data_IF_596464565013
#
_entry.id   IF_596464565013
#
_cell.length_a   1.000
_cell.length_b   1.000
_cell.length_c   1.000
_cell.angle_alpha   90.00
_cell.angle_beta   90.00
_cell.angle_gamma   90.00
#
_symmetry.space_group_name_H-M   'P 1'
#
loop_
_entity.id
_entity.type
_entity.pdbx_description
1 polymer ?
#
# COMPACT_ATOMS: atom_id res chain seq x y z
N UNK A 1 -35.36 -3.79 -2.44
CA UNK A 1 -36.22 -3.27 -1.70
C UNK A 1 -37.27 -2.09 -2.10
N UNK A 2 -38.47 -1.82 -1.83
CA UNK A 2 -39.21 -1.11 -2.55
C UNK A 2 -39.01 0.53 -2.39
N UNK A 3 -38.14 0.50 -1.56
CA UNK A 3 -37.99 2.32 -1.32
C UNK A 3 -36.63 2.61 -2.49
N UNK A 4 -35.84 1.77 -2.59
CA UNK A 4 -34.85 1.86 -4.02
C UNK A 4 -35.39 3.00 -4.83
N UNK A 5 -34.99 4.03 -5.44
CA UNK A 5 -35.44 4.68 -6.25
C UNK A 5 -33.99 5.25 -7.29
N UNK A 6 -32.69 5.50 -7.00
CA UNK A 6 -31.53 5.23 -8.50
C UNK A 6 -30.46 4.14 -7.78
N UNK A 7 -30.07 3.62 -8.82
CA UNK A 7 -29.41 2.25 -8.23
C UNK A 7 -28.03 2.97 -9.84
N UNK A 8 -27.00 3.23 -9.00
CA UNK A 8 -25.61 2.83 -10.04
C UNK A 8 -25.02 1.58 -10.05
N UNK A 9 -24.54 1.52 -11.57
CA UNK A 9 -24.40 -0.02 -12.01
C UNK A 9 -22.72 0.61 -12.33
N UNK A 10 -21.71 -0.19 -11.44
CA UNK A 10 -20.37 0.37 -12.04
C UNK A 10 -19.93 -0.60 -12.71
N UNK A 11 -18.87 -1.06 -13.97
CA UNK A 11 -18.78 -1.70 -14.75
C UNK A 11 -16.88 -1.55 -14.57
N UNK A 12 -16.04 -2.24 -14.66
CA UNK A 12 -14.41 -2.33 -14.60
C UNK A 12 -14.32 -2.21 -16.40
N UNK A 13 -14.98 -2.00 -17.22
CA UNK A 13 -14.84 -1.70 -18.61
C UNK A 13 -15.76 -0.32 -19.34
N UNK A 14 -14.45 -0.34 -20.76
CA UNK A 14 -15.07 0.83 -21.34
C UNK A 14 -15.76 -0.30 -22.59
N UNK A 15 -16.74 -0.40 -22.84
CA UNK A 15 -17.05 -0.81 -24.04
C UNK A 15 -17.58 0.18 -25.53
N UNK A 16 -16.53 -0.37 -26.31
CA UNK A 16 -16.53 0.75 -27.27
C UNK A 16 -17.76 0.06 -28.04
N UNK A 17 -18.11 1.45 -28.77
CA UNK A 17 -19.23 1.02 -29.96
C UNK A 17 -20.51 0.86 -29.25
N UNK A 18 -20.51 0.42 -28.19
CA UNK A 18 -22.01 0.23 -27.28
C UNK A 18 -23.28 1.25 -26.22
N UNK A 19 -23.99 1.21 -26.39
CA UNK A 19 -25.14 2.16 -25.71
C UNK A 19 -24.82 2.32 -24.32
N UNK A 20 -24.05 1.08 -23.52
CA UNK A 20 -23.74 1.39 -21.95
C UNK A 20 -23.10 -0.26 -22.19
N UNK A 21 -22.13 -0.03 -20.77
CA UNK A 21 -21.36 -1.46 -20.22
C UNK A 21 -22.14 -2.37 -19.98
N UNK A 22 -21.25 -3.59 -20.44
CA UNK A 22 -21.82 -4.87 -20.42
C UNK A 22 -23.33 -5.31 -19.03
N UNK A 23 -22.75 -4.81 -17.21
CA UNK A 23 -23.31 -5.08 -16.41
C UNK A 23 -24.25 -3.92 -16.29
N UNK A 24 -24.26 -2.74 -16.85
CA UNK A 24 -24.91 -1.41 -16.55
C UNK A 24 -26.46 -1.98 -17.76
N UNK A 25 -26.23 -2.96 -19.04
CA UNK A 25 -27.15 -3.21 -20.16
C UNK A 25 -28.36 -4.30 -19.07
N UNK A 26 -27.35 -5.28 -18.69
CA UNK A 26 -28.09 -5.90 -18.41
C UNK A 26 -29.12 -5.96 -16.96
N UNK A 27 -28.61 -5.10 -16.09
CA UNK A 27 -29.46 -4.54 -15.07
C UNK A 27 -30.48 -3.22 -15.67
N UNK A 28 -30.53 -2.73 -16.67
CA UNK A 28 -31.23 -2.01 -17.97
C UNK A 28 -32.28 -2.90 -18.12
N UNK A 29 -31.64 -4.05 -18.54
CA UNK A 29 -33.01 -5.01 -18.86
C UNK A 29 -33.71 -6.09 -18.24
N UNK A 30 -33.32 -6.18 -16.98
CA UNK A 30 -34.17 -7.10 -16.27
C UNK A 30 -34.73 -6.25 -14.96
N UNK A 31 -34.55 -4.96 -15.12
CA UNK A 31 -35.30 -3.31 -14.19
C UNK A 31 -36.18 -3.23 -15.24
N UNK A 32 -36.47 -3.21 -16.85
CA UNK A 32 -37.34 -2.31 -17.21
C UNK A 32 -38.61 -1.92 -16.83
N UNK A 33 -39.26 -2.94 -16.20
CA UNK A 33 -40.45 -2.72 -15.62
C UNK A 33 -40.78 -1.90 -14.56
N UNK A 34 -39.68 -1.50 -13.82
CA UNK A 34 -39.51 -1.20 -12.49
C UNK A 34 -39.38 0.67 -12.74
N UNK A 35 -40.04 1.16 -11.85
CA UNK A 35 -40.02 2.60 -11.40
C UNK A 35 -38.47 2.86 -10.58
N UNK A 36 -37.65 2.62 -11.32
CA UNK A 36 -36.39 2.64 -11.01
C UNK A 36 -35.45 3.66 -11.97
N UNK A 37 -34.86 4.63 -11.54
CA UNK A 37 -33.42 5.64 -12.14
C UNK A 37 -32.95 4.39 -12.30
N UNK A 38 -31.34 4.02 -13.15
CA UNK A 38 -30.32 3.14 -13.43
C UNK A 38 -29.70 4.33 -14.02
N UNK A 39 -28.06 4.58 -13.54
CA UNK A 39 -26.82 5.52 -14.16
C UNK A 39 -26.18 4.22 -14.12
N UNK A 40 -25.49 3.94 -15.63
CA UNK A 40 -24.26 3.97 -15.88
C UNK A 40 -23.19 4.25 -15.58
N UNK A 41 -22.14 3.70 -14.80
CA UNK A 41 -20.60 4.20 -14.43
C UNK A 41 -19.58 3.23 -14.90
N UNK A 42 -18.33 3.79 -14.48
CA UNK A 42 -17.22 2.86 -14.61
C UNK A 42 -16.12 3.34 -13.58
N UNK A 43 -15.27 2.21 -12.76
CA UNK A 43 -14.61 1.99 -12.01
C UNK A 43 -13.07 1.38 -12.19
N UNK A 44 -12.15 1.40 -11.65
CA UNK A 44 -11.42 0.85 -11.66
C UNK A 44 -10.38 0.51 -13.14
N UNK A 45 -10.89 1.42 -14.02
CA UNK A 45 -9.74 1.65 -15.37
C UNK A 45 -8.67 1.84 -15.39
N UNK A 46 -7.97 0.98 -16.03
CA UNK A 46 -6.41 0.59 -16.09
C UNK A 46 -5.35 -0.06 -14.75
N UNK A 47 -6.71 -0.59 -14.21
CA UNK A 47 -6.69 -1.31 -12.78
C UNK A 47 -5.75 -0.44 -11.81
N UNK A 48 -6.96 0.82 -11.42
CA UNK A 48 -6.60 1.82 -10.58
C UNK A 48 -7.34 1.18 -9.57
N UNK A 49 -6.45 1.50 -8.19
CA UNK A 49 -7.08 0.89 -7.05
C UNK A 49 -8.36 1.92 -6.95
N UNK A 50 -9.78 1.18 -5.96
CA UNK A 50 -11.04 1.72 -6.15
C UNK A 50 -10.70 2.05 -4.65
N UNK A 51 -11.09 3.41 -4.17
CA UNK A 51 -11.26 3.95 -2.33
C UNK A 51 -12.54 3.57 -2.14
N UNK A 52 -12.55 4.01 -0.57
CA UNK A 52 -14.37 4.35 -0.08
C UNK A 52 -14.57 5.97 -0.71
N UNK A 53 -13.66 6.62 -0.79
CA UNK A 53 -13.89 7.91 -1.05
C UNK A 53 -14.81 8.55 -2.23
N UNK A 54 -13.88 7.19 -3.23
CA UNK A 54 -14.60 7.35 -4.66
C UNK A 54 -16.13 6.98 -4.62
N UNK A 55 -16.14 5.26 -4.07
CA UNK A 55 -17.36 5.12 -3.69
C UNK A 55 -18.46 5.95 -3.01
N UNK A 56 -17.87 6.87 -2.16
CA UNK A 56 -19.08 7.59 -1.38
C UNK A 56 -19.23 8.60 -2.46
N UNK A 57 -18.39 9.09 -3.16
CA UNK A 57 -19.00 9.92 -4.31
C UNK A 57 -19.94 9.97 -5.48
N UNK A 58 -20.08 8.39 -5.62
CA UNK A 58 -21.31 7.74 -6.35
C UNK A 58 -22.70 7.90 -5.41
N UNK A 59 -22.56 7.89 -4.39
CA UNK A 59 -23.60 7.86 -3.09
C UNK A 59 -24.77 9.26 -3.02
N UNK A 60 -23.13 10.04 -3.12
CA UNK A 60 -23.02 11.27 -3.49
C UNK A 60 -24.26 12.22 -4.57
N UNK A 61 -23.32 11.55 -5.52
CA UNK A 61 -23.60 11.69 -7.00
C UNK A 61 -25.70 11.64 -7.14
N UNK A 62 -25.80 10.29 -6.90
CA UNK A 62 -27.18 9.53 -7.03
C UNK A 62 -27.57 10.56 -5.77
N UNK A 63 -27.54 11.34 -4.97
CA UNK A 63 -27.97 12.33 -3.88
C UNK A 63 -28.94 13.18 -4.61
N UNK A 64 -27.78 13.85 -5.06
CA UNK A 64 -27.81 15.51 -5.01
C UNK A 64 -27.82 15.56 -7.11
N UNK A 65 -27.22 14.88 -7.42
CA UNK A 65 -26.92 15.41 -8.96
C UNK A 65 -26.84 14.12 -9.83
N UNK A 66 -27.41 13.05 -10.46
CA UNK A 66 -27.05 12.07 -10.71
C UNK A 66 -27.39 12.21 -12.34
N UNK A 67 -25.75 11.46 -12.47
CA UNK A 67 -25.11 11.62 -13.86
C UNK A 67 -24.78 10.52 -14.41
N UNK A 68 -25.60 10.40 -15.68
CA UNK A 68 -25.26 9.38 -16.85
C UNK A 68 -23.92 9.00 -17.33
N UNK A 69 -23.33 7.94 -17.24
CA UNK A 69 -21.67 7.65 -18.23
C UNK A 69 -20.94 8.16 -17.40
N UNK A 70 -20.83 8.17 -16.33
CA UNK A 70 -19.76 8.61 -15.07
C UNK A 70 -18.86 7.92 -15.03
N UNK A 71 -17.24 8.10 -14.31
CA UNK A 71 -16.26 7.79 -14.33
C UNK A 71 -16.04 8.09 -12.44
N UNK A 72 -14.95 7.01 -12.39
CA UNK A 72 -14.32 6.97 -10.46
C UNK A 72 -12.97 7.17 -10.75
N UNK A 73 -12.29 7.77 -10.03
CA UNK A 73 -10.62 7.18 -10.51
C UNK A 73 -9.91 7.85 -11.18
N UNK A 74 -10.74 8.81 -12.19
CA UNK A 74 -9.96 9.71 -13.10
C UNK A 74 -9.33 10.92 -12.56
N UNK A 75 -8.23 11.26 -12.77
CA UNK A 75 -7.62 12.93 -12.38
C UNK A 75 -7.50 13.70 -13.21
N UNK A 76 -7.49 13.30 -14.54
CA UNK A 76 -6.86 14.03 -15.68
C UNK A 76 -8.09 13.85 -17.25
N UNK A 77 -9.36 13.88 -16.89
CA UNK A 77 -10.75 13.26 -17.28
C UNK A 77 -11.08 14.77 -18.47
N UNK A 78 -10.14 14.80 -19.53
CA UNK A 78 -10.45 15.47 -20.73
C UNK A 78 -12.41 15.63 -21.00
N UNK A 79 -13.09 14.36 -20.69
CA UNK A 79 -14.51 14.32 -20.49
C UNK A 79 -15.33 14.86 -20.04
N UNK A 80 -15.09 15.51 -18.76
CA UNK A 80 -15.08 16.09 -17.49
C UNK A 80 -16.83 15.20 -17.14
N UNK A 81 -16.26 13.42 -17.20
CA UNK A 81 -17.28 12.56 -16.68
C UNK A 81 -16.98 11.66 -15.37
N UNK A 82 -15.80 12.25 -14.45
CA UNK A 82 -15.40 11.91 -13.61
C UNK A 82 -15.97 12.41 -12.47
N UNK A 83 -16.14 11.59 -11.28
CA UNK A 83 -16.45 12.31 -10.04
C UNK A 83 -15.56 13.12 -9.78
N UNK A 84 -15.75 14.57 -8.78
CA UNK A 84 -15.23 14.46 -8.04
C UNK A 84 -14.89 13.63 -6.43
N UNK A 85 -13.97 13.19 -5.80
CA UNK A 85 -13.70 12.77 -4.91
C UNK A 85 -14.05 13.46 -3.69
N UNK A 86 -15.14 12.57 -3.12
CA UNK A 86 -15.46 13.47 -1.32
C UNK A 86 -15.35 12.39 -0.43
N UNK A 87 -14.76 12.72 0.52
CA UNK A 87 -14.15 12.09 1.86
C UNK A 87 -15.14 11.54 2.62
N UNK A 88 -14.76 10.41 3.26
CA UNK A 88 -15.53 10.29 4.00
C UNK A 88 -14.49 9.06 5.33
N UNK A 89 -14.69 9.72 6.53
CA UNK A 89 -14.17 8.72 7.37
C UNK A 89 -14.48 7.56 7.83
N UNK A 90 -13.43 6.59 7.67
CA UNK A 90 -13.89 5.10 7.77
C UNK A 90 -13.47 4.74 9.11
N UNK A 91 -13.81 4.85 10.41
CA UNK A 91 -13.45 4.01 11.50
C UNK A 91 -12.43 2.53 11.54
N UNK A 92 -11.18 2.14 11.78
CA UNK A 92 -10.84 0.93 11.58
C UNK A 92 -9.49 1.17 12.55
N UNK A 93 -9.61 -0.05 13.58
CA UNK A 93 -9.02 -0.49 14.38
C UNK A 93 -7.30 -0.86 13.57
N UNK A 94 -7.37 -1.37 12.48
CA UNK A 94 -6.57 -1.73 11.14
C UNK A 94 -5.38 -0.89 12.12
N UNK A 95 -3.55 -1.59 11.51
CA UNK A 95 -2.61 -0.90 11.76
C UNK A 95 -2.21 -0.68 10.09
N UNK A 96 -1.63 -0.05 9.15
CA UNK A 96 -1.06 0.14 8.24
C UNK A 96 0.17 0.87 7.75
N UNK A 97 1.07 -0.55 7.00
CA UNK A 97 1.94 -0.63 6.54
C UNK A 97 1.95 -0.32 4.75
N UNK A 98 2.87 0.83 4.84
CA UNK A 98 3.51 0.85 3.23
C UNK A 98 4.76 0.61 3.02
N UNK A 99 5.63 -0.38 1.90
CA UNK A 99 6.96 -0.66 1.74
C UNK A 99 6.57 -0.23 0.02
N UNK A 100 7.85 0.26 0.32
CA UNK A 100 7.94 0.84 -1.59
C UNK A 100 9.09 0.64 -1.70
N UNK A 101 9.30 -0.27 -2.52
CA UNK A 101 10.35 -1.43 -3.01
C UNK A 101 10.82 -1.22 -4.43
N UNK A 102 12.34 -1.97 -4.57
CA UNK A 102 12.20 -2.34 -6.05
C UNK A 102 12.60 -3.84 -6.65
N UNK A 103 11.79 -4.23 -7.85
CA UNK A 103 11.79 -5.31 -8.34
C UNK A 103 13.23 -5.82 -8.48
N UNK A 104 12.87 -7.26 -7.25
CA UNK A 104 13.95 -8.40 -6.78
C UNK A 104 15.18 -8.16 -5.70
N UNK A 105 14.65 -6.95 -5.12
CA UNK A 105 14.99 -6.45 -3.66
C UNK A 105 15.12 -7.55 -2.63
N UNK A 106 13.66 -8.26 -2.81
CA UNK A 106 13.26 -9.33 -1.95
C UNK A 106 12.06 -8.14 -0.88
N UNK A 107 11.80 -7.89 -0.97
CA UNK A 107 10.72 -6.52 0.06
C UNK A 107 9.24 -7.29 -0.22
N UNK A 108 9.26 -7.76 -1.82
CA UNK A 108 7.52 -8.25 -1.52
C UNK A 108 7.76 -9.77 -0.85
N UNK A 109 8.76 -10.75 -0.63
CA UNK A 109 8.71 -11.61 0.29
C UNK A 109 8.82 -11.01 2.16
N UNK A 110 9.87 -10.06 2.10
CA UNK A 110 10.06 -9.51 3.36
C UNK A 110 8.67 -9.43 3.81
N UNK A 111 7.80 -8.56 3.06
CA UNK A 111 6.31 -8.01 3.49
C UNK A 111 5.22 -9.43 3.48
N UNK A 112 5.39 -10.29 2.78
CA UNK A 112 4.48 -11.59 3.27
C UNK A 112 5.23 -12.13 4.60
N UNK A 113 6.28 -12.26 5.05
CA UNK A 113 7.22 -13.06 6.03
C UNK A 113 6.53 -11.98 7.34
N UNK A 114 6.73 -10.96 7.14
CA UNK A 114 6.28 -9.97 8.14
C UNK A 114 4.71 -9.97 8.77
N UNK A 115 4.11 -10.21 7.59
CA UNK A 115 2.54 -10.84 7.77
C UNK A 115 2.16 -12.25 8.33
N UNK A 116 2.94 -13.22 8.35
CA UNK A 116 3.30 -14.39 8.76
C UNK A 116 3.67 -14.26 10.50
N UNK A 117 4.45 -13.75 10.41
CA UNK A 117 5.09 -12.88 12.18
C UNK A 117 3.67 -12.27 12.93
N UNK A 118 3.22 -11.26 12.11
CA UNK A 118 2.25 -11.10 12.60
C UNK A 118 1.04 -11.88 13.07
N UNK A 119 0.40 -12.44 12.06
CA UNK A 119 -0.48 -13.60 12.31
C UNK A 119 0.15 -14.85 13.05
N UNK A 120 1.24 -15.26 13.46
CA UNK A 120 1.48 -16.03 14.89
C UNK A 120 1.24 -15.22 15.49
N UNK A 121 1.08 -13.97 16.20
CA UNK A 121 0.47 -13.64 17.25
C UNK A 121 -0.74 -14.11 17.51
N UNK A 122 -1.12 -14.01 18.71
CA UNK A 122 -2.61 -14.77 18.71
C UNK A 122 -3.45 -13.33 18.57
N UNK A 123 -4.74 -14.16 17.43
CA UNK A 123 -5.95 -13.23 17.37
C UNK A 123 -5.46 -12.08 16.94
N UNK A 124 -4.36 -11.90 15.99
CA UNK A 124 -3.97 -10.62 14.92
C UNK A 124 -5.10 -11.41 13.23
N UNK A 125 -5.60 -10.72 12.90
CA UNK A 125 -5.91 -10.84 11.44
C UNK A 125 -4.73 -10.12 10.89
N UNK A 126 -4.83 -10.34 9.12
CA UNK A 126 -3.59 -10.27 8.37
C UNK A 126 -3.77 -9.89 6.86
N UNK A 127 -3.36 -8.89 6.47
CA UNK A 127 -3.83 -8.66 4.90
C UNK A 127 -2.83 -8.16 3.95
N UNK A 128 -2.47 -8.57 3.05
CA UNK A 128 -1.53 -7.80 2.00
C UNK A 128 -1.95 -7.79 0.49
N UNK A 129 -1.77 -6.88 -0.17
CA UNK A 129 -1.93 -6.67 -1.61
C UNK A 129 -0.60 -5.73 -2.16
N UNK A 130 -0.19 -6.27 -2.78
CA UNK A 130 0.76 -6.18 -3.50
C UNK A 130 0.59 -5.44 -5.09
N UNK A 131 1.47 -4.57 -5.26
CA UNK A 131 1.38 -3.85 -6.54
C UNK A 131 2.74 -4.01 -7.45
N UNK A 132 2.88 -3.88 -9.02
CA UNK A 132 3.99 -4.54 -9.59
C UNK A 132 4.14 -3.35 -10.73
N UNK A 133 4.66 -3.00 -10.83
CA UNK A 133 5.56 -1.94 -12.27
C UNK A 133 4.71 -2.93 -13.47
N UNK A 134 4.23 -2.28 -14.84
CA UNK A 134 4.22 -3.31 -15.62
C UNK A 134 5.89 -3.82 -16.55
N UNK A 135 7.39 -2.92 -16.13
CA UNK A 135 8.30 -3.03 -16.33
C UNK A 135 9.05 -4.68 -16.05
N UNK A 136 9.39 -5.82 -16.72
CA UNK A 136 9.70 -7.33 -16.23
C UNK A 136 11.12 -7.17 -15.33
N UNK A 137 12.06 -5.74 -15.19
CA UNK A 137 12.71 -5.87 -13.96
C UNK A 137 13.50 -4.32 -13.69
N UNK A 138 13.52 -3.87 -12.46
CA UNK A 138 13.92 -3.08 -11.93
C UNK A 138 12.28 -1.62 -11.99
N UNK A 139 11.57 -2.15 -11.70
CA UNK A 139 10.20 -1.25 -11.79
C UNK A 139 10.08 -1.44 -10.07
N UNK A 140 9.36 -0.53 -9.73
CA UNK A 140 8.68 -0.07 -8.61
C UNK A 140 7.81 -1.49 -7.95
N UNK A 141 8.11 -1.87 -7.09
CA UNK A 141 7.11 -2.42 -5.93
C UNK A 141 6.41 -2.38 -4.36
N UNK A 142 4.74 -1.90 -4.77
CA UNK A 142 4.38 -1.56 -3.40
C UNK A 142 3.85 -2.20 -2.83
N UNK A 143 4.13 -2.69 -1.45
CA UNK A 143 3.41 -3.52 -0.49
C UNK A 143 2.31 -2.53 -0.10
N UNK A 144 1.22 -3.22 0.05
CA UNK A 144 0.51 -2.85 1.06
C UNK A 144 -0.14 -3.70 2.43
N UNK A 145 0.34 -3.48 3.24
CA UNK A 145 -0.18 -4.03 4.32
C UNK A 145 -0.76 -3.90 5.76
N UNK A 146 -1.85 -4.80 6.20
CA UNK A 146 -2.59 -4.39 7.15
C UNK A 146 -2.38 -6.18 8.26
N UNK A 147 -2.76 -5.07 9.94
CA UNK A 147 -2.89 -6.13 10.83
C UNK A 147 -3.72 -5.28 11.95
N UNK A 148 -4.26 -6.07 12.53
CA UNK A 148 -5.03 -6.08 13.91
C UNK A 148 -5.91 -6.96 14.69
N UNK A 149 -6.44 -6.23 15.52
CA UNK A 149 -7.42 -7.46 16.29
C UNK A 149 -8.94 -7.79 15.59
N UNK A 150 -9.24 -7.38 14.89
CA UNK A 150 -10.45 -7.43 14.10
C UNK A 150 -10.16 -7.59 12.36
N UNK A 151 -10.87 -8.18 12.13
CA UNK A 151 -11.50 -8.62 10.70
C UNK A 151 -11.14 -7.90 9.69
N UNK A 152 -9.84 -8.17 8.65
CA UNK A 152 -10.04 -7.02 7.94
C UNK A 152 -10.77 -7.28 6.82
N UNK A 153 -11.36 -6.17 6.50
CA UNK A 153 -12.70 -5.82 5.22
C UNK A 153 -12.17 -5.53 4.15
N UNK A 154 -11.36 -4.33 4.30
CA UNK A 154 -10.83 -3.69 3.21
C UNK A 154 -9.94 -4.42 1.88
N UNK A 155 -10.68 -4.29 0.71
CA UNK A 155 -11.08 -4.59 -0.57
C UNK A 155 -10.19 -3.71 -1.05
N UNK A 156 -9.05 -2.87 -0.73
CA UNK A 156 -8.51 -1.45 -1.60
C UNK A 156 -7.09 -1.73 -0.63
N UNK A 157 -6.47 -0.47 -1.38
CA UNK A 157 -4.89 -0.38 -1.04
C UNK A 157 -4.85 0.39 0.28
N UNK A 158 -4.16 0.33 1.16
CA UNK A 158 -3.86 1.38 2.41
C UNK A 158 -3.44 2.56 1.70
N UNK A 159 -4.41 3.05 2.42
CA UNK A 159 -4.68 4.45 2.45
C UNK A 159 -4.23 5.96 3.52
N UNK A 160 -3.93 5.30 4.69
CA UNK A 160 -3.27 6.28 5.47
C UNK A 160 -2.35 5.38 6.37
N UNK A 161 -1.45 4.70 6.30
CA UNK A 161 0.18 4.19 6.46
C UNK A 161 0.47 4.43 8.10
N UNK A 162 0.61 4.06 9.45
CA UNK A 162 1.29 4.47 10.04
C UNK A 162 2.90 4.31 9.87
N UNK A 163 3.10 3.25 8.73
CA UNK A 163 4.77 3.27 8.94
C UNK A 163 4.73 3.19 7.39
N UNK A 164 5.49 4.21 6.54
CA UNK A 164 6.36 4.11 5.13
C UNK A 164 7.62 3.38 4.90
N UNK A 165 7.76 2.52 4.32
CA UNK A 165 9.42 2.23 4.16
C UNK A 165 9.93 2.39 2.68
N UNK A 166 10.73 3.15 2.32
CA UNK A 166 11.28 3.03 1.33
C UNK A 166 13.25 2.20 1.26
N UNK A 167 13.01 2.01 -0.41
CA UNK A 167 14.04 1.08 -0.43
C UNK A 167 15.12 1.81 -0.88
N UNK A 168 14.66 2.52 -1.95
CA UNK A 168 15.58 3.52 -2.68
C UNK A 168 15.00 5.20 -2.57
N UNK A 169 16.11 5.88 -2.07
CA UNK A 169 15.81 7.25 -2.16
C UNK A 169 15.38 8.26 -2.98
N UNK A 170 16.05 7.18 -4.11
CA UNK A 170 15.45 8.38 -5.88
C UNK A 170 13.69 8.39 -5.78
N UNK A 171 13.04 7.17 -5.22
CA UNK A 171 11.41 7.75 -5.41
C UNK A 171 10.90 8.72 -5.02
N UNK A 172 11.78 9.36 -3.99
CA UNK A 172 10.83 11.06 -3.49
C UNK A 172 10.72 11.82 -4.35
N UNK A 173 11.62 11.64 -5.56
CA UNK A 173 11.54 12.76 -7.27
C UNK A 173 10.41 11.85 -7.93
N UNK A 174 10.26 10.44 -7.50
CA UNK A 174 9.59 9.87 -8.94
C UNK A 174 8.41 9.98 -8.31
N UNK A 175 7.67 9.86 -7.04
CA UNK A 175 6.53 9.24 -6.49
C UNK A 175 6.53 9.80 -5.37
N UNK A 176 4.49 10.71 -5.41
CA UNK A 176 3.90 11.29 -3.62
C UNK A 176 4.20 10.41 -2.58
N UNK A 177 5.32 9.36 -2.28
CA UNK A 177 5.42 8.33 -1.42
C UNK A 177 4.61 8.57 0.12
N UNK A 178 4.66 9.94 0.51
CA UNK A 178 4.27 9.73 2.23
C UNK A 178 3.13 10.97 2.44
N UNK A 179 2.61 11.67 1.09
CA UNK A 179 1.44 11.95 1.06
C UNK A 179 0.20 11.57 2.05
N UNK A 180 -0.18 10.34 2.28
CA UNK A 180 -1.16 10.12 3.14
C UNK A 180 -0.25 8.97 4.32
N UNK A 181 0.98 10.07 4.47
CA UNK A 181 1.24 8.77 6.14
C UNK A 181 0.75 9.80 7.69
N UNK A 182 0.36 8.92 7.65
CA UNK A 182 -0.27 9.38 9.32
C UNK A 182 0.16 10.60 9.45
N UNK A 183 -0.43 11.88 11.09
CA UNK A 183 0.45 12.45 11.64
C UNK A 183 1.12 11.20 12.43
N UNK A 184 2.09 11.95 12.78
CA UNK A 184 2.97 10.81 13.99
C UNK A 184 3.56 10.26 13.05
N UNK A 185 3.29 9.73 12.00
CA UNK A 185 3.80 8.68 11.64
C UNK A 185 4.98 8.48 11.24
N UNK A 186 5.64 6.95 11.07
CA UNK A 186 7.01 6.51 10.53
C UNK A 186 7.27 6.84 9.05
N UNK A 187 8.86 7.09 8.96
CA UNK A 187 9.34 7.00 7.85
C UNK A 187 10.76 6.22 7.45
N UNK A 188 10.87 4.77 7.20
CA UNK A 188 11.87 4.50 7.27
C UNK A 188 12.28 4.55 5.80
N UNK A 189 13.79 4.82 6.09
CA UNK A 189 14.25 4.90 4.54
C UNK A 189 15.84 3.94 4.80
N UNK A 190 16.22 3.53 3.42
CA UNK A 190 17.21 2.88 3.22
C UNK A 190 18.40 3.72 2.20
N UNK A 191 18.53 4.32 2.78
CA UNK A 191 20.06 4.91 1.86
C UNK A 191 21.42 5.03 2.69
N UNK A 192 22.39 4.82 1.48
CA UNK A 192 23.80 5.20 1.39
C UNK A 192 24.24 6.80 2.29
N UNK A 193 23.26 7.52 1.93
CA UNK A 193 23.56 8.60 2.54
C UNK A 193 23.35 9.20 3.26
N UNK A 194 24.46 10.10 4.22
CA UNK A 194 24.09 10.61 5.48
C UNK A 194 23.13 11.93 5.57
N UNK A 195 22.96 12.04 7.15
CA UNK A 195 21.28 12.99 7.31
C UNK A 195 21.69 14.82 6.63
N UNK A 196 22.60 15.08 6.10
CA UNK A 196 22.76 16.16 5.03
C UNK A 196 22.46 16.20 3.76
N UNK A 197 23.45 14.90 3.17
CA UNK A 197 22.89 14.41 1.87
C UNK A 197 21.24 14.07 1.46
N UNK A 198 21.02 13.68 2.79
CA UNK A 198 19.55 12.92 2.50
C UNK A 198 18.43 14.30 2.60
N UNK A 199 18.54 15.34 3.32
CA UNK A 199 17.90 16.18 3.38
C UNK A 199 18.34 17.29 2.96
N UNK A 200 19.53 17.52 1.44
CA UNK A 200 19.17 17.75 0.31
C UNK A 200 18.75 16.90 -0.99
N UNK A 201 18.34 16.05 -0.69
CA UNK A 201 17.93 14.85 -1.69
C UNK A 201 16.66 15.13 -2.23
N UNK A 202 15.60 14.86 -0.78
CA UNK A 202 14.58 15.24 0.32
C UNK A 202 13.96 16.59 -1.15
N UNK A 203 12.52 16.10 -2.17
CA UNK A 203 11.54 17.63 -2.10
C UNK A 203 11.44 18.42 -1.13
N UNK A 204 11.14 19.61 -1.78
CA UNK A 204 10.60 20.54 -0.61
C UNK A 204 9.17 20.08 0.17
N UNK A 205 8.76 19.68 -1.48
CA UNK A 205 7.43 19.06 -0.64
C UNK A 205 6.87 17.86 0.34
N UNK A 206 8.52 17.01 -0.27
CA UNK A 206 8.08 15.79 1.24
C UNK A 206 8.87 16.25 2.93
N UNK A 207 10.08 17.55 2.38
CA UNK A 207 10.11 17.87 3.92
C UNK A 207 9.23 18.50 4.43
N UNK A 208 7.89 19.39 3.59
CA UNK A 208 7.02 20.31 4.24
C UNK A 208 5.85 18.88 4.94
N UNK A 209 5.79 18.12 4.00
CA UNK A 209 5.44 16.37 4.83
C UNK A 209 5.52 16.20 6.03
N UNK A 210 6.60 16.11 6.17
CA UNK A 210 7.72 15.43 7.59
C UNK A 210 7.07 16.86 8.53
N UNK A 211 7.47 17.87 8.37
CA UNK A 211 7.08 18.74 9.20
C UNK A 211 5.98 18.81 9.75
N UNK A 212 5.18 19.23 9.05
CA UNK A 212 3.49 19.64 8.77
C UNK A 212 2.82 18.29 9.94
N UNK A 213 3.39 17.13 9.79
CA UNK A 213 2.36 15.83 10.08
C UNK A 213 3.61 15.40 11.17
N UNK A 214 4.87 15.93 11.85
CA UNK A 214 5.43 15.49 12.79
C UNK A 214 6.03 14.34 11.89
N UNK A 215 6.49 14.02 11.31
CA UNK A 215 6.80 12.20 11.13
C UNK A 215 8.20 12.21 11.36
N UNK A 216 8.23 10.69 12.40
CA UNK A 216 9.60 10.61 12.59
C UNK A 216 10.25 9.54 11.57
N UNK A 217 11.63 10.36 10.96
CA UNK A 217 12.09 9.71 9.80
C UNK A 217 13.45 9.15 10.47
N UNK A 218 13.63 7.72 9.98
CA UNK A 218 14.91 7.00 10.19
C UNK A 218 15.32 6.38 9.22
N UNK A 219 16.61 6.36 9.08
CA UNK A 219 16.95 6.00 7.58
C UNK A 219 18.35 5.04 8.31
N UNK A 220 18.65 4.20 7.41
CA UNK A 220 19.66 2.91 7.45
C UNK A 220 20.29 2.75 5.82
N UNK A 221 22.16 2.36 6.06
CA UNK A 221 22.48 2.05 5.15
C UNK A 221 22.38 0.16 4.94
N UNK A 222 21.62 -0.02 4.57
CA UNK A 222 21.44 -1.68 5.09
C UNK A 222 21.85 -2.61 3.65
N UNK A 223 22.67 -1.91 2.89
CA UNK A 223 23.46 -2.94 2.04
C UNK A 223 24.57 -2.77 1.76
N UNK A 224 25.33 -1.94 3.00
CA UNK A 224 26.87 -1.46 3.99
C UNK A 224 26.62 -2.94 5.00
N UNK A 225 25.36 -2.66 5.97
CA UNK A 225 25.25 -4.10 6.34
C UNK A 225 25.09 -5.49 5.69
N UNK A 226 24.30 -5.14 4.66
CA UNK A 226 24.07 -7.00 4.14
C UNK A 226 25.80 -7.29 3.19
N UNK A 227 26.73 -6.34 2.76
CA UNK A 227 27.51 -6.81 2.35
C UNK A 227 29.22 -6.55 3.60
N UNK A 228 28.84 -6.34 5.02
CA UNK A 228 30.08 -6.21 5.98
C UNK A 228 29.33 -7.67 6.09
N UNK A 229 28.21 -8.28 5.98
CA UNK A 229 27.73 -9.78 6.93
C UNK A 229 27.84 -10.68 5.45
N UNK A 230 28.38 -10.49 4.27
CA UNK A 230 28.22 -11.43 3.30
C UNK A 230 27.39 -11.85 2.72
N UNK A 231 26.17 -10.68 2.73
CA UNK A 231 24.47 -11.07 1.98
C UNK A 231 24.05 -10.35 0.85
N UNK A 232 25.71 -10.22 0.17
CA UNK A 232 25.56 -8.87 -0.97
C UNK A 232 24.08 -8.53 -1.80
N UNK A 233 23.75 -7.68 -1.54
CA UNK A 233 22.52 -6.62 -1.76
C UNK A 233 21.50 -7.63 -0.82
N UNK A 234 21.35 -8.34 -0.41
CA UNK A 234 20.27 -8.82 0.33
C UNK A 234 19.17 -8.25 1.55
N UNK A 235 19.18 -7.41 1.67
CA UNK A 235 18.11 -6.31 2.22
C UNK A 235 17.35 -6.68 3.50
N UNK A 236 16.60 -7.63 2.93
CA UNK A 236 15.39 -8.08 2.77
C UNK A 236 15.02 -8.29 4.22
N UNK A 237 16.08 -9.22 5.30
CA UNK A 237 15.85 -9.46 6.73
C UNK A 237 16.04 -8.09 7.86
N UNK A 238 16.90 -7.45 7.22
CA UNK A 238 17.41 -5.63 7.79
C UNK A 238 16.51 -5.26 7.96
N UNK A 239 15.48 -5.03 6.36
CA UNK A 239 14.71 -4.39 6.45
C UNK A 239 13.10 -4.58 7.52
N UNK A 240 13.26 -5.77 7.60
CA UNK A 240 12.09 -6.37 7.84
C UNK A 240 12.08 -6.27 9.66
N UNK A 241 13.40 -6.78 10.42
CA UNK A 241 13.33 -6.44 11.67
C UNK A 241 13.06 -4.76 12.07
N UNK A 242 13.71 -4.01 10.83
CA UNK A 242 13.28 -2.33 11.48
C UNK A 242 12.30 -2.02 11.64
N UNK A 243 11.77 -2.92 10.61
CA UNK A 243 9.57 -2.63 10.53
C UNK A 243 9.44 -3.33 11.39
N UNK A 244 9.49 -4.38 12.07
CA UNK A 244 9.31 -5.31 13.43
C UNK A 244 8.93 -4.15 14.32
N UNK A 245 10.38 -3.83 14.71
CA UNK A 245 11.11 -2.85 16.25
C UNK A 245 10.22 -1.42 15.94
N UNK A 246 10.15 -0.98 14.61
CA UNK A 246 9.30 0.14 14.68
C UNK A 246 7.42 0.50 15.34
N UNK A 247 7.21 -1.21 14.48
CA UNK A 247 5.76 -1.49 15.25
C UNK A 247 5.65 -1.85 16.40
N UNK A 248 6.55 -1.70 17.22
CA UNK A 248 7.41 -2.55 18.86
C UNK A 248 5.87 -3.64 19.04
N UNK A 249 6.73 -4.77 18.09
CA UNK A 249 6.35 -6.01 18.10
C UNK A 249 6.78 -6.80 19.54
N UNK A 250 6.21 -7.11 20.47
CA UNK A 250 6.92 -8.18 21.15
C UNK A 250 7.64 -9.16 20.64
N UNK A 251 8.48 -9.65 20.81
CA UNK A 251 9.01 -10.58 20.46
C UNK A 251 9.50 -11.13 19.07
N UNK A 252 9.82 -9.69 18.48
CA UNK A 252 10.33 -9.93 16.78
C UNK A 252 10.96 -10.20 16.67
N UNK A 253 12.23 -10.36 17.26
CA UNK A 253 13.51 -10.53 16.71
C UNK A 253 13.43 -12.25 16.81
N UNK A 254 13.42 -12.74 17.73
CA UNK A 254 13.28 -14.37 18.34
C UNK A 254 12.64 -14.83 17.23
N UNK A 255 11.19 -14.52 16.76
CA UNK A 255 10.18 -14.67 15.59
C UNK A 255 10.84 -14.62 14.35
N UNK A 256 11.47 -13.48 14.12
CA UNK A 256 12.18 -13.38 13.02
C UNK A 256 13.60 -14.21 12.57
N UNK A 257 14.35 -14.52 13.85
CA UNK A 257 15.60 -15.61 13.95
C UNK A 257 14.86 -17.07 13.41
N UNK A 258 13.82 -17.26 14.15
CA UNK A 258 13.16 -18.66 13.74
C UNK A 258 12.92 -18.56 12.25
N UNK A 259 12.29 -17.23 11.72
CA UNK A 259 11.75 -17.70 10.37
C UNK A 259 13.22 -17.63 9.62
N UNK A 260 14.20 -16.99 9.63
CA UNK A 260 15.47 -17.02 9.23
C UNK A 260 15.61 -18.80 8.91
N UNK A 261 15.91 -19.12 10.14
CA UNK A 261 16.21 -20.64 10.56
C UNK A 261 15.53 -21.34 9.12
N UNK A 262 14.29 -21.38 9.59
CA UNK A 262 13.14 -22.34 8.33
C UNK A 262 13.58 -21.86 6.98
N UNK A 263 13.27 -20.52 6.64
CA UNK A 263 13.83 -20.04 5.25
C UNK A 263 15.05 -20.35 3.99
N UNK A 264 16.34 -20.35 5.50
CA UNK A 264 17.22 -20.60 4.93
C UNK A 264 18.28 -22.19 5.37
N UNK A 265 17.16 -22.64 5.92
CA UNK A 265 17.63 -23.91 6.71
C UNK A 265 18.33 -25.24 5.29
N UNK A 266 18.02 -25.04 4.41
CA UNK A 266 18.51 -25.55 3.16
C UNK A 266 19.85 -25.20 2.20
N UNK A 267 20.27 -23.92 2.62
CA UNK A 267 20.94 -22.83 2.10
C UNK A 267 22.78 -22.75 2.62
N UNK A 268 22.49 -23.62 3.84
CA UNK A 268 23.54 -23.94 4.93
C UNK A 268 23.47 -23.10 5.86
N UNK A 269 24.30 -23.24 7.12
CA UNK A 269 24.33 -22.63 8.38
C UNK A 269 25.07 -21.11 8.19
N UNK A 270 25.91 -20.47 7.47
CA UNK A 270 26.36 -19.68 7.30
C UNK A 270 26.03 -18.46 6.84
N UNK A 271 24.67 -18.57 5.91
CA UNK A 271 23.72 -17.97 5.59
C UNK A 271 23.10 -17.60 6.07
N UNK A 272 22.38 -18.20 7.22
CA UNK A 272 21.50 -18.10 8.42
C UNK A 272 22.17 -17.32 9.72
N UNK A 273 23.62 -17.59 10.06
CA UNK A 273 24.13 -17.31 11.16
C UNK A 273 24.43 -15.27 10.03
N UNK A 274 24.92 -15.20 9.03
CA UNK A 274 24.80 -13.73 8.06
C UNK A 274 23.61 -13.04 8.54
N UNK A 275 22.37 -14.08 8.00
CA UNK A 275 21.02 -13.02 8.42
C UNK A 275 21.01 -12.72 9.38
N UNK A 276 21.08 -13.24 10.75
CA UNK A 276 21.07 -13.15 11.90
C UNK A 276 22.27 -12.26 12.87
N UNK A 277 23.36 -12.19 12.16
CA UNK A 277 24.18 -11.33 12.07
C UNK A 277 24.21 -9.62 12.51
N UNK A 278 23.62 -9.73 10.30
CA UNK A 278 23.11 -8.58 10.11
C UNK A 278 21.65 -8.12 10.61
N UNK A 279 20.69 -8.82 10.72
CA UNK A 279 19.78 -7.95 11.58
C UNK A 279 19.73 -8.03 13.04
N UNK A 280 21.03 -8.45 13.36
CA UNK A 280 21.47 -7.40 14.96
C UNK A 280 22.40 -5.93 14.63
N UNK A 281 22.96 -6.24 13.62
CA UNK A 281 23.36 -5.54 13.53
C UNK A 281 22.97 -3.69 13.04
N UNK A 282 21.23 -4.33 12.48
CA UNK A 282 21.00 -3.07 11.88
C UNK A 282 19.87 -2.78 13.14
N UNK A 283 19.36 -3.64 14.12
CA UNK A 283 19.06 -3.30 15.65
C UNK A 283 20.09 -2.30 16.02
N UNK A 284 21.21 -2.34 16.41
CA UNK A 284 22.33 -1.60 16.66
C UNK A 284 22.30 0.05 15.65
N UNK A 285 21.77 0.08 14.49
CA UNK A 285 22.41 1.33 14.06
C UNK A 285 20.81 2.04 13.96
N UNK A 286 20.10 2.08 14.15
CA UNK A 286 18.77 1.91 14.19
C UNK A 286 18.53 3.80 15.14
#
# INVERSE_FOLDING_TARGET
>A
PKSVKNIAVLDRTKEAGSTGEPLYLDVCSILKNKNINIYGGRFGLSSKNTTPDEIYSVYKMLEESPKENFTIGINDDVTNLSLKEEHIEIENNNKEIKVVGFGSDGMVSASKDLLKILHAKKDLYVQGYFEYDSKKSGGVTISHLRYGSDKINEPYYVTHPEITVVTKDIYFRMFDIIRNLKENGTLLINTIKNEEELLKLLPTKVKNTIFKKNIKVYYIDAENIASKNNLKGKISKIMEVLILNLLHVEDATSMLEESIKKTFATKGEDIVNNNILAMHEALSNL
#
